data_IF_602950325566
#
_entry.id   IF_602950325566
#
_cell.length_a   1.000
_cell.length_b   1.000
_cell.length_c   1.000
_cell.angle_alpha   90.00
_cell.angle_beta   90.00
_cell.angle_gamma   90.00
#
_symmetry.space_group_name_H-M   'P 1'
#
loop_
_entity.id
_entity.type
_entity.pdbx_description
1 polymer ?
#
# COMPACT_ATOMS: atom_id res chain seq x y z
N UNK A 1 -19.28 8.84 -28.00
CA UNK A 1 -18.23 7.73 -28.54
C UNK A 1 -16.92 8.60 -27.66
N UNK A 2 -15.80 7.48 -27.77
CA UNK A 2 -15.47 7.17 -26.24
C UNK A 2 -14.22 8.73 -26.02
N UNK A 3 -13.99 9.09 -26.77
CA UNK A 3 -13.16 10.36 -27.30
C UNK A 3 -11.64 10.03 -27.34
N UNK A 4 -11.19 8.78 -27.76
CA UNK A 4 -10.14 8.37 -28.33
C UNK A 4 -9.13 9.50 -28.78
N UNK A 5 -8.41 9.88 -28.15
CA UNK A 5 -6.88 10.77 -29.05
C UNK A 5 -5.99 9.94 -30.04
N UNK A 6 -5.72 8.43 -29.69
CA UNK A 6 -4.86 8.05 -30.24
C UNK A 6 -4.94 6.48 -30.00
N UNK A 7 -5.08 5.78 -30.76
CA UNK A 7 -5.20 4.21 -30.76
C UNK A 7 -3.76 3.32 -31.61
N UNK A 8 -3.10 2.79 -30.46
CA UNK A 8 -1.73 1.64 -31.17
C UNK A 8 -2.47 0.21 -31.41
N UNK A 9 -2.68 -0.18 -31.84
CA UNK A 9 -2.72 -1.81 -31.92
C UNK A 9 -1.36 -2.50 -32.42
N UNK A 10 -0.77 -3.34 -31.30
CA UNK A 10 0.05 -4.08 -31.28
C UNK A 10 -0.14 -5.64 -30.71
N UNK A 11 0.88 -6.79 -31.33
CA UNK A 11 0.49 -8.17 -31.43
C UNK A 11 1.64 -8.08 -30.08
N UNK A 12 1.31 -8.45 -28.58
CA UNK A 12 2.31 -8.94 -27.71
C UNK A 12 2.74 -7.63 -27.13
N UNK A 13 2.14 -5.98 -27.30
CA UNK A 13 2.22 -5.83 -26.10
C UNK A 13 2.82 -5.81 -25.00
N UNK A 14 3.64 -5.23 -24.52
CA UNK A 14 3.71 -5.48 -22.64
C UNK A 14 2.86 -4.16 -22.54
N UNK A 15 1.74 -4.92 -20.91
CA UNK A 15 1.12 -3.68 -20.55
C UNK A 15 1.99 -2.62 -19.98
N UNK A 16 1.75 -1.34 -20.02
CA UNK A 16 2.27 -0.12 -19.79
C UNK A 16 1.72 0.08 -18.63
N UNK A 17 2.80 0.71 -17.74
CA UNK A 17 2.25 1.10 -16.50
C UNK A 17 1.17 2.20 -16.76
N UNK A 18 0.50 2.41 -15.55
CA UNK A 18 -0.58 3.53 -14.99
C UNK A 18 -1.70 2.57 -16.24
N UNK A 19 -1.63 2.14 -17.14
CA UNK A 19 -2.77 1.24 -17.86
C UNK A 19 -3.68 0.32 -16.60
N UNK A 20 -5.26 0.99 -17.39
CA UNK A 20 -6.27 0.06 -16.62
C UNK A 20 -6.73 -0.95 -18.07
N UNK A 21 -6.88 -2.19 -17.85
CA UNK A 21 -6.58 -3.24 -18.81
C UNK A 21 -8.27 -3.82 -18.67
N UNK A 22 -8.27 -4.12 -19.98
CA UNK A 22 -9.68 -4.88 -20.63
C UNK A 22 -9.51 -6.02 -21.19
N UNK A 23 -9.84 -7.09 -20.89
CA UNK A 23 -9.61 -8.19 -21.74
C UNK A 23 -11.30 -8.57 -22.67
N UNK A 24 -10.86 -8.72 -23.67
CA UNK A 24 -12.40 -9.34 -24.90
C UNK A 24 -12.04 -10.14 -25.46
N UNK A 25 -12.29 -11.29 -25.62
CA UNK A 25 -12.04 -12.53 -26.03
C UNK A 25 -10.63 -12.77 -26.61
N UNK A 26 -9.60 -12.80 -27.62
CA UNK A 26 -8.31 -12.86 -27.54
C UNK A 26 -7.47 -10.63 -27.99
N UNK A 27 -8.23 -10.12 -27.73
CA UNK A 27 -7.68 -8.84 -27.15
C UNK A 27 -7.53 -8.29 -25.88
N UNK A 28 -6.86 -7.77 -25.61
CA UNK A 28 -6.38 -7.26 -25.00
C UNK A 28 -6.51 -5.28 -24.88
N UNK A 29 -6.80 -4.52 -24.40
CA UNK A 29 -7.01 -3.39 -24.10
C UNK A 29 -5.94 -2.81 -23.14
N UNK A 30 -5.30 -1.37 -23.28
CA UNK A 30 -4.69 -0.79 -22.52
C UNK A 30 -4.83 0.71 -22.44
N UNK A 31 -5.60 0.95 -21.61
CA UNK A 31 -6.03 2.63 -21.14
C UNK A 31 -4.66 3.24 -20.17
N UNK A 32 -4.24 3.85 -20.98
CA UNK A 32 -2.90 4.49 -20.69
C UNK A 32 -3.52 5.94 -19.40
N UNK A 33 -2.70 5.87 -18.53
CA UNK A 33 -3.21 7.33 -17.58
C UNK A 33 -4.16 7.06 -16.31
N UNK A 34 -4.95 5.32 -16.46
CA UNK A 34 -6.56 5.33 -15.62
C UNK A 34 -5.99 5.66 -14.45
N UNK A 35 -4.36 5.35 -13.98
CA UNK A 35 -4.17 5.99 -12.17
C UNK A 35 -3.25 7.12 -12.15
N UNK A 36 -3.16 7.85 -11.72
CA UNK A 36 -1.98 8.73 -11.35
C UNK A 36 -1.00 8.07 -10.35
N UNK A 37 -0.18 7.24 -10.93
CA UNK A 37 0.45 6.33 -9.41
C UNK A 37 1.54 6.92 -9.07
N UNK A 38 1.76 8.34 -9.58
CA UNK A 38 2.92 9.03 -8.55
C UNK A 38 2.06 9.95 -7.33
N UNK A 39 0.36 10.52 -7.62
CA UNK A 39 -0.28 10.71 -6.72
C UNK A 39 -0.80 9.85 -5.60
N UNK A 40 -0.69 8.34 -6.67
CA UNK A 40 -0.93 7.31 -5.26
C UNK A 40 0.05 6.74 -4.45
N UNK A 41 1.07 6.75 -4.89
CA UNK A 41 2.59 7.05 -4.34
C UNK A 41 2.75 7.84 -3.44
N UNK A 42 2.85 8.77 -3.65
CA UNK A 42 2.78 10.27 -2.62
C UNK A 42 1.74 9.54 -1.38
N UNK A 43 0.63 9.48 -1.68
CA UNK A 43 -0.73 9.32 -0.84
C UNK A 43 -0.23 7.81 -0.20
N UNK A 44 0.30 6.69 -0.68
CA UNK A 44 0.75 5.58 -0.04
C UNK A 44 1.89 5.87 1.01
N UNK A 45 2.78 6.48 0.22
CA UNK A 45 4.07 6.51 1.28
C UNK A 45 3.60 7.35 2.20
N UNK A 46 2.88 8.36 2.68
CA UNK A 46 2.54 9.42 3.05
C UNK A 46 2.03 8.23 4.63
N UNK A 47 0.80 7.29 4.43
CA UNK A 47 0.07 6.81 4.96
C UNK A 47 1.17 5.94 5.59
N UNK A 48 2.14 5.27 5.06
CA UNK A 48 3.44 4.23 5.53
C UNK A 48 3.64 4.98 6.76
N UNK A 49 4.52 6.25 5.83
CA UNK A 49 5.12 7.23 7.31
C UNK A 49 4.16 7.26 8.63
N UNK A 50 2.70 7.63 8.25
CA UNK A 50 2.18 7.66 9.71
C UNK A 50 1.88 6.60 10.65
N UNK A 51 1.69 5.42 9.68
CA UNK A 51 1.97 3.78 10.29
C UNK A 51 3.68 3.91 11.05
N UNK A 52 4.41 3.59 10.18
CA UNK A 52 5.95 3.88 11.15
C UNK A 52 6.07 4.67 12.28
N UNK A 53 5.24 6.09 12.50
CA UNK A 53 5.12 6.70 13.95
C UNK A 53 4.34 5.93 14.79
N UNK A 54 3.71 5.32 14.26
CA UNK A 54 2.28 4.72 15.53
C UNK A 54 3.56 3.22 16.04
N UNK A 55 4.09 2.67 15.05
CA UNK A 55 5.15 1.86 15.19
C UNK A 55 6.28 1.87 16.39
N UNK A 56 6.57 3.02 16.35
CA UNK A 56 7.90 3.49 16.77
C UNK A 56 7.22 3.83 18.44
N UNK A 57 6.08 4.45 18.21
CA UNK A 57 5.13 5.05 19.67
C UNK A 57 5.22 3.81 20.54
N UNK A 58 4.51 2.93 19.93
CA UNK A 58 4.09 1.34 20.36
C UNK A 58 5.27 0.46 21.15
N UNK A 59 6.39 0.39 20.56
CA UNK A 59 7.42 0.02 20.28
C UNK A 59 8.09 0.45 21.56
N UNK A 60 8.67 2.06 21.66
CA UNK A 60 8.89 3.10 22.97
C UNK A 60 8.59 2.31 23.98
N UNK A 61 7.09 2.34 23.89
CA UNK A 61 6.12 1.81 25.35
C UNK A 61 6.31 0.70 25.49
N UNK A 62 6.60 -0.31 24.77
CA UNK A 62 6.91 -1.75 25.08
C UNK A 62 7.90 -2.07 25.26
N UNK A 63 9.07 -1.10 24.82
CA UNK A 63 10.59 -1.79 25.47
C UNK A 63 10.64 -0.41 26.94
N UNK A 64 10.00 0.09 27.70
CA UNK A 64 10.06 0.43 28.80
C UNK A 64 9.25 -0.38 29.58
N UNK A 65 10.78 -0.67 30.58
CA UNK A 65 10.28 -2.58 31.39
C UNK A 65 8.88 -1.69 32.64
N UNK A 66 9.05 -0.28 32.82
CA UNK A 66 8.34 0.02 34.03
C UNK A 66 6.79 0.00 33.40
N UNK A 67 6.35 0.02 31.92
CA UNK A 67 5.28 0.16 31.91
C UNK A 67 4.72 -1.42 31.91
N UNK A 68 5.97 -2.64 31.17
CA UNK A 68 5.43 -3.92 31.41
C UNK A 68 5.21 -4.36 32.38
N UNK A 69 5.73 -4.04 33.49
CA UNK A 69 5.63 -4.46 35.14
C UNK A 69 4.89 -3.78 35.98
N UNK A 70 4.62 -2.44 35.17
CA UNK A 70 3.07 -2.14 36.20
C UNK A 70 1.89 -1.90 35.63
N UNK A 71 1.73 -2.63 34.06
CA UNK A 71 0.49 -2.24 33.77
C UNK A 71 0.07 -4.03 33.72
N UNK A 72 -1.48 -3.89 33.58
CA UNK A 72 -2.41 -5.45 33.77
C UNK A 72 -1.65 -5.45 32.44
N UNK A 73 -1.40 -7.21 32.49
CA UNK A 73 -1.28 -8.36 31.91
C UNK A 73 -1.85 -8.09 30.26
N UNK A 74 -3.31 -7.80 30.38
CA UNK A 74 -4.83 -7.06 29.39
C UNK A 74 -4.08 -6.18 28.31
N UNK A 75 -3.54 -5.18 29.00
CA UNK A 75 -2.94 -4.01 28.43
C UNK A 75 -1.92 -4.31 27.77
N UNK A 76 -0.47 -5.14 28.13
CA UNK A 76 0.41 -5.15 27.82
C UNK A 76 0.42 -6.14 26.49
N UNK A 77 -0.65 -7.01 26.32
CA UNK A 77 -1.30 -7.85 25.40
C UNK A 77 -1.82 -7.19 24.39
N UNK A 78 -2.43 -6.21 24.50
CA UNK A 78 -3.25 -5.41 23.64
C UNK A 78 -2.39 -4.51 22.69
N UNK A 79 -1.39 -3.87 23.85
CA UNK A 79 -0.49 -3.16 22.74
C UNK A 79 0.72 -4.07 21.99
N UNK A 80 0.97 -5.31 22.26
CA UNK A 80 1.65 -5.94 21.26
C UNK A 80 0.56 -6.50 19.77
N UNK A 81 -0.66 -6.64 20.06
CA UNK A 81 -1.51 -7.22 19.49
C UNK A 81 -1.46 -5.87 18.33
N UNK A 82 -1.94 -4.91 18.75
CA UNK A 82 -1.57 -3.18 18.39
C UNK A 82 -0.45 -3.22 17.68
N UNK A 83 0.45 -3.40 18.07
CA UNK A 83 1.73 -3.36 17.26
C UNK A 83 2.11 -4.49 16.51
N UNK A 84 1.79 -4.91 16.32
CA UNK A 84 1.69 -6.58 15.19
C UNK A 84 0.42 -6.25 13.94
N UNK A 85 -0.83 -5.83 14.05
CA UNK A 85 -1.58 -5.33 13.39
C UNK A 85 -1.09 -4.06 12.39
N UNK A 86 -0.29 -3.38 13.39
CA UNK A 86 0.40 -1.96 12.49
C UNK A 86 1.29 -2.44 11.65
N UNK A 87 2.17 -3.44 11.78
CA UNK A 87 3.19 -4.62 11.51
C UNK A 87 2.70 -4.53 9.69
N UNK A 88 1.62 -5.62 10.13
CA UNK A 88 0.86 -6.08 8.93
C UNK A 88 0.44 -5.10 7.57
N UNK A 89 -0.12 -4.37 8.42
CA UNK A 89 -0.47 -3.02 7.88
C UNK A 89 0.55 -1.97 6.96
N UNK A 90 1.99 -1.74 7.55
CA UNK A 90 3.14 -1.70 7.07
C UNK A 90 3.21 -2.22 5.71
N UNK A 91 3.64 -3.98 6.23
CA UNK A 91 3.54 -4.52 5.16
C UNK A 91 2.82 -5.11 3.67
N UNK A 92 1.18 -4.53 4.20
CA UNK A 92 0.66 -4.82 2.99
C UNK A 92 1.02 -2.62 2.14
N UNK A 93 0.90 -1.96 2.71
CA UNK A 93 1.66 -0.84 2.16
C UNK A 93 2.40 -0.93 1.71
N UNK A 94 3.90 -1.48 1.67
CA UNK A 94 5.04 -2.13 1.26
C UNK A 94 4.98 -2.68 -0.14
N UNK A 95 4.05 -3.41 0.08
CA UNK A 95 3.74 -4.59 -1.36
C UNK A 95 3.13 -3.58 -2.18
N UNK A 96 2.21 -2.72 -1.74
CA UNK A 96 1.23 -2.06 -2.82
C UNK A 96 1.97 -1.00 -3.77
N UNK A 97 2.81 -0.36 -2.59
CA UNK A 97 3.68 0.75 -3.28
C UNK A 97 4.73 -0.54 -4.49
N UNK A 98 5.22 -1.43 -4.14
CA UNK A 98 6.13 -1.88 -4.73
C UNK A 98 5.46 -2.51 -6.37
N UNK A 99 3.81 -2.73 -6.13
CA UNK A 99 3.03 -2.75 -7.26
C UNK A 99 3.22 -1.40 -8.05
N UNK A 100 2.70 -0.14 -7.76
CA UNK A 100 2.89 0.93 -8.58
C UNK A 100 4.05 1.36 -9.11
N UNK A 101 5.31 0.40 -8.81
CA UNK A 101 6.67 0.39 -9.45
C UNK A 101 7.00 0.89 -11.05
#
# INVERSE_FOLDING_TARGET
MAGVGRLNIETGAARPANAGTVVLGDLQIFVHGVSDDAAERARMSKERGDVERQIATKESKLANDGFVRNAKPEVVEAERDRLESLRQQRAALDQNLALLG
#
